data_IF_794478105739
#
_entry.id   IF_794478105739
#
_cell.length_a   1.000
_cell.length_b   1.000
_cell.length_c   1.000
_cell.angle_alpha   90.00
_cell.angle_beta   90.00
_cell.angle_gamma   90.00
#
_symmetry.space_group_name_H-M   'P 1'
#
loop_
_entity.id
_entity.type
_entity.pdbx_description
1 polymer ?
#
# COMPACT_ATOMS: atom_id res chain seq x y z
N UNK A 1 23.88 8.73 13.08
CA UNK A 1 23.17 8.62 13.27
C UNK A 1 22.64 6.63 12.39
N UNK A 2 23.55 6.02 13.06
CA UNK A 2 22.72 4.62 12.17
C UNK A 2 22.09 4.04 13.09
N UNK A 3 20.43 4.36 13.48
CA UNK A 3 19.99 3.44 14.28
C UNK A 3 19.41 2.06 14.07
N UNK A 4 20.06 1.03 14.99
CA UNK A 4 20.03 -0.24 14.79
C UNK A 4 18.80 -0.88 13.94
N UNK A 5 18.30 -1.79 13.15
CA UNK A 5 17.04 -1.79 12.81
C UNK A 5 16.54 -2.27 13.79
N UNK A 6 14.85 -2.40 13.86
CA UNK A 6 13.87 -3.28 14.83
C UNK A 6 13.92 -4.73 14.89
N UNK A 7 13.98 -4.89 15.90
CA UNK A 7 13.72 -6.78 16.47
C UNK A 7 12.98 -6.78 15.11
N UNK A 8 11.79 -6.71 14.73
CA UNK A 8 10.98 -7.30 13.66
C UNK A 8 10.98 -6.32 13.22
N UNK A 9 11.19 -6.11 11.37
CA UNK A 9 10.83 -5.23 10.64
C UNK A 9 9.35 -5.21 10.69
N UNK A 10 8.71 -6.01 10.09
CA UNK A 10 7.53 -6.58 10.02
C UNK A 10 6.45 -5.73 10.65
N UNK A 11 6.58 -5.20 11.98
CA UNK A 11 6.16 -4.90 13.22
C UNK A 11 6.32 -2.74 13.23
N UNK A 12 7.46 -2.93 11.95
CA UNK A 12 7.26 -1.49 12.14
C UNK A 12 6.79 -0.15 10.99
N UNK A 13 6.30 1.09 10.87
CA UNK A 13 5.38 1.87 9.83
C UNK A 13 6.80 2.31 9.21
N UNK A 14 7.78 2.79 9.81
CA UNK A 14 9.48 3.40 9.24
C UNK A 14 10.52 2.72 9.57
N UNK A 15 11.50 3.07 8.20
CA UNK A 15 12.50 2.41 8.15
C UNK A 15 13.61 3.05 8.88
N UNK A 16 14.25 4.47 8.22
CA UNK A 16 15.06 5.19 8.51
C UNK A 16 14.20 6.75 8.91
N UNK A 17 13.04 6.89 9.14
CA UNK A 17 12.25 8.16 9.36
C UNK A 17 11.76 9.14 8.11
N UNK A 18 11.73 8.32 6.81
CA UNK A 18 11.25 8.77 5.72
C UNK A 18 10.59 7.53 5.28
N UNK A 19 11.15 6.70 4.83
CA UNK A 19 10.75 5.81 3.69
C UNK A 19 9.65 4.26 5.14
N UNK A 20 8.81 3.92 4.44
CA UNK A 20 8.29 2.70 4.96
C UNK A 20 8.85 1.34 4.67
N UNK A 21 8.51 1.01 5.83
CA UNK A 21 9.38 -0.51 5.79
C UNK A 21 8.18 -1.21 4.68
N UNK A 22 9.12 -2.71 4.12
CA UNK A 22 7.92 -3.52 2.89
C UNK A 22 6.79 -4.14 3.55
N UNK A 23 6.78 -4.40 4.80
CA UNK A 23 5.18 -4.39 5.12
C UNK A 23 3.97 -3.41 5.24
N UNK A 24 4.91 -2.30 5.28
CA UNK A 24 3.80 -0.99 5.61
C UNK A 24 4.24 -0.65 3.88
N UNK A 25 4.47 -0.75 3.15
CA UNK A 25 3.94 -0.75 1.74
C UNK A 25 3.07 -1.44 0.96
N UNK A 26 3.60 -2.91 1.46
CA UNK A 26 2.58 -3.75 1.34
C UNK A 26 1.51 -3.71 1.66
N UNK A 27 1.00 -3.05 2.72
CA UNK A 27 -0.62 -3.13 2.98
C UNK A 27 -0.99 -1.62 2.37
N UNK A 28 0.03 -0.63 2.08
CA UNK A 28 -1.06 0.48 1.03
C UNK A 28 -1.02 -0.31 0.00
N UNK A 29 0.05 -1.32 -0.40
CA UNK A 29 -0.21 -1.91 -2.17
C UNK A 29 -1.66 -2.59 -1.88
N UNK A 30 -1.85 -3.54 -0.71
CA UNK A 30 -2.98 -3.86 -0.99
C UNK A 30 -4.37 -3.47 -1.02
N UNK A 31 -4.49 -2.07 -0.50
CA UNK A 31 -5.63 -0.84 -0.60
C UNK A 31 -5.87 -0.28 -2.24
N UNK A 32 -4.81 0.15 -2.97
CA UNK A 32 -4.27 0.15 -3.94
C UNK A 32 -5.02 -1.06 -4.86
N UNK A 33 -4.41 -1.66 -5.34
CA UNK A 33 -4.73 -2.74 -6.06
C UNK A 33 -6.62 -3.17 -5.89
N UNK A 34 -7.04 -3.34 -4.67
CA UNK A 34 -8.17 -3.45 -4.61
C UNK A 34 -8.71 -2.34 -4.78
N UNK A 35 -8.83 -1.18 -5.38
CA UNK A 35 -9.29 -0.08 -5.33
C UNK A 35 -10.01 0.67 -4.40
N UNK A 36 -9.56 0.96 -3.16
CA UNK A 36 -10.60 1.39 -1.76
C UNK A 36 -9.82 2.83 -2.01
N UNK A 37 -8.82 3.15 -2.44
CA UNK A 37 -8.43 4.80 -2.94
C UNK A 37 -8.69 4.88 -4.52
N UNK A 38 -9.18 4.39 -4.97
CA UNK A 38 -9.83 4.91 -6.22
C UNK A 38 -11.14 5.28 -6.47
N UNK A 39 -11.35 6.28 -7.37
CA UNK A 39 -12.66 7.09 -7.53
C UNK A 39 -13.13 6.85 -8.89
N UNK A 40 -14.46 5.83 -9.26
CA UNK A 40 -15.00 5.31 -8.10
C UNK A 40 -14.21 3.83 -7.78
N UNK A 41 -14.62 3.37 -6.54
CA UNK A 41 -13.70 2.13 -5.70
C UNK A 41 -13.75 1.34 -6.93
N UNK A 42 -12.77 0.89 -7.69
CA UNK A 42 -12.45 -0.23 -8.52
C UNK A 42 -11.02 -0.75 -8.23
N UNK A 43 -11.37 -1.84 -8.68
CA UNK A 43 -10.08 -2.84 -8.41
C UNK A 43 -8.99 -2.53 -9.82
N UNK A 44 -7.65 -2.32 -9.37
CA UNK A 44 -6.67 -2.01 -10.65
C UNK A 44 -7.02 -2.82 -11.59
N UNK A 45 -7.47 -4.39 -11.25
CA UNK A 45 -7.56 -5.22 -12.69
C UNK A 45 -8.83 -5.22 -13.09
N UNK A 46 -9.68 -4.12 -12.88
CA UNK A 46 -10.96 -3.44 -13.77
C UNK A 46 -11.04 -2.08 -13.99
N UNK A 47 -9.90 -1.32 -13.78
CA UNK A 47 -9.76 -0.44 -13.63
C UNK A 47 -10.20 -0.01 -15.89
N UNK A 48 -9.12 -0.62 -16.36
CA UNK A 48 -9.55 -0.35 -17.68
C UNK A 48 -11.21 -1.03 -18.53
N UNK A 49 -11.64 -1.63 -17.52
CA UNK A 49 -13.06 -2.30 -18.03
C UNK A 49 -14.16 -1.37 -18.37
N UNK A 50 -15.10 -1.28 -19.32
CA UNK A 50 -15.78 -0.31 -19.00
C UNK A 50 -16.92 -0.88 -17.58
N UNK A 51 -17.24 0.67 -17.11
CA UNK A 51 -18.18 -0.49 -16.04
C UNK A 51 -19.64 -0.24 -16.71
N UNK A 52 -20.58 -1.14 -16.32
CA UNK A 52 -22.01 -1.02 -16.41
C UNK A 52 -22.76 0.02 -16.66
N UNK A 53 -23.02 0.86 -17.37
CA UNK A 53 -23.49 2.06 -17.21
C UNK A 53 -24.68 1.80 -16.18
N UNK A 54 -24.78 2.45 -15.25
CA UNK A 54 -26.78 2.86 -14.17
C UNK A 54 -27.65 2.84 -15.50
#
# INVERSE_FOLDING_TARGET
MLGKPCKDPSKAIVWDGVHYTQAANKWIFDQIVNGAFSDPPIPLNRACHRQPAH
#
